data_IF_376099941451
#
_entry.id   IF_376099941451
#
_cell.length_a   1.000
_cell.length_b   1.000
_cell.length_c   1.000
_cell.angle_alpha   90.00
_cell.angle_beta   90.00
_cell.angle_gamma   90.00
#
_symmetry.space_group_name_H-M   'P 1'
#
loop_
_entity.id
_entity.type
_entity.pdbx_description
1 polymer ?
#
# COMPACT_ATOMS: atom_id res chain seq x y z
N UNK A 1 18.42 1.84 -28.93
CA UNK A 1 18.64 1.64 -27.20
C UNK A 1 17.43 1.31 -27.01
N UNK A 2 16.46 2.39 -27.37
CA UNK A 2 14.56 1.93 -27.09
C UNK A 2 13.99 0.67 -27.02
N UNK A 3 14.64 -0.37 -28.02
CA UNK A 3 14.04 -1.79 -28.52
C UNK A 3 14.82 -2.52 -27.78
N UNK A 4 15.90 -2.56 -26.92
CA UNK A 4 16.18 -3.52 -26.10
C UNK A 4 16.05 -3.12 -24.68
N UNK A 5 15.53 -1.83 -24.29
CA UNK A 5 14.85 -1.45 -22.77
C UNK A 5 13.13 -2.31 -22.94
N UNK A 6 12.52 -2.01 -24.33
CA UNK A 6 11.33 -2.60 -24.05
C UNK A 6 11.38 -4.08 -23.85
N UNK A 7 12.62 -5.37 -24.54
CA UNK A 7 12.39 -6.58 -24.60
C UNK A 7 13.04 -6.67 -22.99
N UNK A 8 14.13 -5.90 -22.41
CA UNK A 8 14.07 -6.65 -21.15
C UNK A 8 13.07 -6.29 -19.90
N UNK A 9 12.13 -5.26 -20.05
CA UNK A 9 10.66 -4.65 -19.30
C UNK A 9 9.60 -5.82 -19.49
N UNK A 10 9.72 -6.66 -21.03
CA UNK A 10 9.08 -8.01 -21.10
C UNK A 10 9.57 -8.95 -20.10
N UNK A 11 10.68 -9.58 -20.01
CA UNK A 11 11.32 -10.44 -19.60
C UNK A 11 11.01 -10.48 -18.41
N UNK A 12 11.91 -9.30 -17.21
CA UNK A 12 11.40 -9.02 -16.48
C UNK A 12 11.22 -7.70 -15.39
N UNK A 13 9.56 -7.80 -15.40
CA UNK A 13 8.60 -6.82 -15.27
C UNK A 13 8.60 -6.22 -14.07
N UNK A 14 8.33 -7.28 -13.19
CA UNK A 14 8.06 -7.32 -11.83
C UNK A 14 9.63 -7.00 -11.15
N UNK A 15 10.82 -7.45 -11.51
CA UNK A 15 11.88 -7.12 -10.71
C UNK A 15 12.21 -5.73 -11.09
N UNK A 16 12.36 -5.34 -12.26
CA UNK A 16 12.78 -4.18 -12.51
C UNK A 16 11.96 -3.04 -11.88
N UNK A 17 10.77 -3.03 -11.71
CA UNK A 17 9.48 -2.50 -11.39
C UNK A 17 9.83 -2.24 -9.84
N UNK A 18 9.88 -3.12 -8.76
CA UNK A 18 10.45 -3.46 -7.44
C UNK A 18 12.18 -3.00 -7.03
N UNK A 19 13.00 -2.71 -7.96
CA UNK A 19 13.90 -2.31 -8.04
C UNK A 19 13.59 -0.84 -8.30
N UNK A 20 13.33 -0.35 -9.28
CA UNK A 20 12.36 1.38 -9.26
C UNK A 20 12.38 1.66 -7.87
N UNK A 21 10.82 1.09 -7.58
CA UNK A 21 9.82 1.10 -6.47
C UNK A 21 10.68 1.75 -4.90
N UNK A 22 11.91 0.51 -5.00
CA UNK A 22 13.01 0.64 -3.57
C UNK A 22 14.18 1.67 -3.60
N UNK A 23 14.08 2.19 -4.75
CA UNK A 23 15.20 3.08 -5.23
C UNK A 23 14.59 4.55 -5.12
N UNK A 24 13.48 4.38 -5.59
CA UNK A 24 12.77 5.91 -5.05
C UNK A 24 12.33 6.34 -3.82
N UNK A 25 12.08 5.16 -3.07
CA UNK A 25 11.73 5.58 -1.32
C UNK A 25 12.90 5.15 -0.89
N UNK A 26 14.21 4.97 -1.16
CA UNK A 26 16.05 4.98 -0.51
C UNK A 26 15.35 6.70 -0.62
N UNK A 27 15.60 7.12 -2.24
CA UNK A 27 15.78 8.60 -2.54
C UNK A 27 15.22 9.05 -1.31
N UNK A 28 13.73 9.25 -1.15
CA UNK A 28 13.22 9.89 -0.15
C UNK A 28 13.41 9.80 1.24
N UNK A 29 13.85 8.22 1.57
CA UNK A 29 14.49 8.03 2.90
C UNK A 29 15.50 9.09 3.09
N UNK A 30 16.43 8.94 2.25
CA UNK A 30 17.85 9.39 2.51
C UNK A 30 18.22 11.40 2.01
N UNK A 31 16.47 11.57 1.44
CA UNK A 31 16.49 13.07 1.63
C UNK A 31 15.72 13.53 2.70
N UNK A 32 14.87 13.25 3.34
CA UNK A 32 13.71 13.47 4.20
C UNK A 32 13.96 12.93 5.40
N UNK A 33 14.65 11.53 5.92
CA UNK A 33 14.92 11.44 7.03
C UNK A 33 14.39 11.61 8.47
N UNK A 34 13.03 11.70 8.30
CA UNK A 34 11.98 12.01 9.08
C UNK A 34 10.69 11.30 8.94
N UNK A 35 9.96 10.77 10.29
CA UNK A 35 8.45 10.53 9.87
C UNK A 35 7.55 11.52 10.07
N UNK A 36 6.85 11.75 9.28
CA UNK A 36 5.76 12.62 9.24
C UNK A 36 4.83 12.87 10.28
N UNK A 37 4.46 13.59 10.95
CA UNK A 37 3.64 14.01 12.27
C UNK A 37 2.56 14.55 11.70
N UNK A 38 1.28 14.43 11.65
CA UNK A 38 0.21 15.26 11.44
C UNK A 38 -1.05 15.83 12.77
N UNK A 39 -1.48 16.54 12.48
CA UNK A 39 -2.57 16.76 14.12
C UNK A 39 -3.07 15.52 14.54
N UNK A 40 -3.72 14.77 13.45
CA UNK A 40 -4.35 13.33 13.32
C UNK A 40 -3.63 12.39 14.15
N UNK A 41 -2.42 12.33 13.79
CA UNK A 41 -1.45 11.13 14.11
C UNK A 41 -1.38 11.43 15.43
N UNK A 42 -1.50 11.74 16.75
CA UNK A 42 -1.40 11.69 17.75
C UNK A 42 -3.11 10.99 18.41
N UNK A 43 -3.50 11.39 17.76
CA UNK A 43 -5.01 10.67 17.88
C UNK A 43 -4.96 8.20 18.00
N UNK A 44 -4.03 8.71 16.58
CA UNK A 44 -3.53 6.90 15.98
C UNK A 44 -2.66 6.58 16.81
N UNK A 45 -1.76 7.72 17.24
CA UNK A 45 -0.52 6.67 18.78
C UNK A 45 -1.57 6.98 19.81
N UNK A 46 -2.27 7.53 20.24
CA UNK A 46 -3.04 7.57 22.02
C UNK A 46 -3.84 6.18 21.86
N UNK A 47 -4.12 5.85 20.60
CA UNK A 47 -5.35 4.56 20.14
C UNK A 47 -4.79 3.67 19.99
N UNK A 48 -3.41 3.09 19.55
CA UNK A 48 -2.26 2.36 19.77
C UNK A 48 -2.04 2.01 20.76
N UNK A 49 -1.76 3.04 21.84
CA UNK A 49 -1.30 2.63 23.57
C UNK A 49 -2.11 1.85 24.22
N UNK A 50 -4.04 2.70 23.83
CA UNK A 50 -4.74 1.66 24.53
C UNK A 50 -4.93 0.23 23.79
N UNK A 51 -4.89 0.01 22.67
CA UNK A 51 -4.60 -1.30 21.77
C UNK A 51 -3.01 -2.69 22.52
N UNK A 52 -1.77 -1.66 22.95
CA UNK A 52 -1.38 -2.37 23.61
C UNK A 52 -1.12 -3.07 24.67
N UNK A 53 -1.95 -2.21 25.29
CA UNK A 53 -2.36 -2.49 26.96
C UNK A 53 -3.63 -3.38 26.87
N UNK A 54 -3.91 -3.67 25.95
CA UNK A 54 -5.76 -4.62 25.62
C UNK A 54 -6.52 -4.17 26.54
N UNK A 55 -6.65 -2.62 26.55
CA UNK A 55 -7.47 -2.09 27.50
C UNK A 55 -8.15 -0.95 26.40
N UNK A 56 -9.69 -0.60 26.36
CA UNK A 56 -10.07 0.54 25.67
C UNK A 56 -10.54 1.36 26.48
N UNK A 57 -10.27 1.26 28.30
CA UNK A 57 -10.88 2.02 29.38
C UNK A 57 -10.22 3.53 29.25
N UNK A 58 -11.56 4.44 29.08
CA UNK A 58 -11.51 5.65 28.97
C UNK A 58 -11.11 5.96 27.67
N UNK A 59 -10.85 5.14 26.76
CA UNK A 59 -11.02 5.44 24.94
C UNK A 59 -12.80 5.82 24.93
N UNK A 60 -12.51 7.17 23.62
CA UNK A 60 -13.41 7.88 23.92
C UNK A 60 -13.73 7.79 22.08
N UNK A 61 -13.17 7.33 21.03
CA UNK A 61 -13.90 6.45 20.22
C UNK A 61 -13.14 7.52 19.02
N UNK A 62 -12.36 8.16 18.74
CA UNK A 62 -11.85 9.34 17.86
C UNK A 62 -11.64 8.90 16.84
N UNK A 63 -10.60 7.76 16.70
CA UNK A 63 -10.35 7.18 15.85
C UNK A 63 -10.46 5.61 15.04
N UNK A 64 -10.49 5.21 14.37
CA UNK A 64 -10.32 3.44 13.40
C UNK A 64 -9.29 2.82 14.15
N UNK A 65 -9.36 1.55 14.53
CA UNK A 65 -8.46 0.85 14.43
C UNK A 65 -7.56 0.39 13.67
N UNK A 66 -8.20 0.53 12.51
CA UNK A 66 -6.91 0.00 11.38
C UNK A 66 -5.50 0.38 11.20
N UNK A 67 -4.67 1.50 11.19
CA UNK A 67 -3.23 2.44 11.46
C UNK A 67 -3.32 2.11 13.46
N UNK A 68 -4.18 2.41 14.42
CA UNK A 68 -3.20 2.14 15.42
C UNK A 68 -3.21 0.68 15.76
N UNK A 69 -3.94 0.04 15.16
CA UNK A 69 -3.18 -1.18 15.26
C UNK A 69 -2.28 -1.96 14.27
N UNK A 70 -1.71 -1.24 13.00
CA UNK A 70 -0.63 -1.27 12.39
C UNK A 70 0.58 -0.51 13.47
N UNK A 71 0.29 0.11 13.97
CA UNK A 71 1.24 1.19 15.52
C UNK A 71 1.19 -0.30 16.37
N UNK A 72 0.46 -0.66 16.90
CA UNK A 72 0.37 -1.59 18.36
C UNK A 72 1.04 -2.38 17.79
N UNK A 73 1.19 -3.17 16.61
CA UNK A 73 1.91 -4.08 16.31
C UNK A 73 3.45 -3.95 15.90
N UNK A 74 4.18 -3.05 16.18
CA UNK A 74 5.54 -2.99 16.09
C UNK A 74 5.67 -1.83 17.62
N UNK A 75 5.14 -2.21 18.09
CA UNK A 75 5.45 -2.05 19.77
C UNK A 75 5.06 -0.59 19.87
N UNK A 76 5.02 0.52 19.30
CA UNK A 76 4.21 1.91 19.40
C UNK A 76 5.64 2.50 18.28
N UNK A 77 6.76 1.79 17.78
CA UNK A 77 7.67 2.12 17.10
C UNK A 77 6.92 2.38 15.68
N UNK A 78 6.82 4.42 15.90
CA UNK A 78 6.57 4.81 14.41
C UNK A 78 7.50 4.70 13.59
N UNK A 79 8.66 4.32 13.42
CA UNK A 79 9.96 3.85 12.48
C UNK A 79 9.59 2.62 11.77
N UNK A 80 9.28 1.80 12.46
CA UNK A 80 9.03 0.58 12.31
C UNK A 80 7.61 0.47 11.28
N UNK A 81 6.53 0.92 12.13
CA UNK A 81 5.13 1.99 11.32
C UNK A 81 5.46 1.90 9.67
N UNK A 82 6.50 3.47 9.67
CA UNK A 82 6.50 3.59 8.34
C UNK A 82 7.26 2.72 7.30
N UNK A 83 8.27 1.70 7.86
CA UNK A 83 9.07 0.73 7.31
C UNK A 83 7.38 -0.41 6.86
N UNK A 84 6.53 -0.70 7.93
CA UNK A 84 5.42 -1.22 7.04
C UNK A 84 4.70 -0.60 6.03
N UNK A 85 4.60 0.36 6.44
CA UNK A 85 4.11 1.25 5.27
C UNK A 85 4.23 1.32 4.01
N UNK A 86 5.66 1.45 4.00
CA UNK A 86 6.52 1.37 2.75
C UNK A 86 6.45 -0.05 1.86
N UNK A 87 6.43 -0.80 3.14
CA UNK A 87 6.35 -2.24 2.35
C UNK A 87 5.16 -2.71 1.93
N UNK A 88 3.94 -1.78 2.29
CA UNK A 88 2.58 -1.81 1.51
C UNK A 88 2.16 -0.95 0.73
N UNK A 89 3.53 -0.14 0.72
CA UNK A 89 2.58 1.03 -1.18
C UNK A 89 3.79 -0.18 -2.08
N UNK A 90 4.87 -0.76 -1.46
CA UNK A 90 5.32 -1.34 -2.80
C UNK A 90 4.68 -2.61 -2.90
N UNK A 91 3.54 -3.32 -2.17
CA UNK A 91 2.63 -4.70 -2.80
C UNK A 91 1.45 -3.79 -3.30
N UNK A 92 1.30 -2.17 -3.15
CA UNK A 92 0.22 -1.64 -3.85
C UNK A 92 0.30 -1.31 -5.21
N UNK A 93 2.22 -1.16 -5.58
CA UNK A 93 2.37 -1.45 -7.08
C UNK A 93 2.54 -2.16 -7.62
N UNK A 94 2.95 -3.63 -7.10
CA UNK A 94 2.13 -4.55 -7.71
C UNK A 94 1.37 -5.40 -8.05
N UNK A 95 0.07 -4.75 -7.03
CA UNK A 95 -1.60 -5.16 -7.46
C UNK A 95 -1.62 -3.87 -8.41
N UNK A 96 -1.63 -2.85 -8.49
CA UNK A 96 -1.39 -1.50 -9.79
C UNK A 96 -1.02 -2.69 -11.28
N UNK A 97 -0.03 -3.13 -10.70
CA UNK A 97 0.93 -3.60 -12.13
C UNK A 97 -0.10 -5.04 -12.72
N UNK A 98 -0.66 -5.99 -11.92
CA UNK A 98 -0.94 -6.99 -12.16
C UNK A 98 -2.41 -6.86 -12.51
N UNK A 99 -3.00 -6.08 -12.29
CA UNK A 99 -4.72 -5.18 -12.54
C UNK A 99 -4.58 -4.85 -14.04
N UNK A 100 -3.56 -4.03 -14.04
CA UNK A 100 -3.03 -2.97 -15.75
C UNK A 100 -2.90 -4.64 -16.39
N UNK A 101 -2.08 -5.12 -16.23
CA UNK A 101 -1.53 -6.16 -17.20
C UNK A 101 -2.70 -7.22 -17.55
N UNK A 102 -3.76 -7.90 -16.49
CA UNK A 102 -4.81 -8.18 -17.00
C UNK A 102 -5.83 -7.34 -17.69
N UNK A 103 -5.91 -5.95 -17.52
CA UNK A 103 -7.06 -5.33 -18.47
C UNK A 103 -6.47 -5.03 -19.50
N UNK A 104 -4.74 -4.79 -19.90
CA UNK A 104 -4.51 -3.88 -21.16
C UNK A 104 -3.64 -5.29 -22.37
N UNK A 105 -3.87 -6.51 -21.22
CA UNK A 105 -2.98 -8.05 -22.02
C UNK A 105 -1.59 -7.38 -22.65
N UNK A 106 -0.84 -6.04 -21.90
CA UNK A 106 0.09 -5.89 -22.12
C UNK A 106 1.06 -5.63 -21.27
N UNK A 107 2.22 -6.24 -21.21
CA UNK A 107 3.41 -6.07 -20.18
C UNK A 107 3.71 -4.82 -19.96
N UNK A 108 4.08 -4.13 -20.57
CA UNK A 108 4.45 -2.96 -21.28
C UNK A 108 3.89 -2.24 -20.71
N UNK A 109 2.63 -1.83 -21.33
CA UNK A 109 1.79 -0.63 -21.10
C UNK A 109 1.54 -0.83 -18.99
N UNK A 110 0.92 -2.05 -18.90
CA UNK A 110 0.80 -1.94 -17.21
C UNK A 110 2.25 -1.49 -16.49
N UNK A 111 3.63 -1.86 -16.95
CA UNK A 111 5.27 -1.41 -16.62
C UNK A 111 4.86 -0.05 -16.53
N UNK A 112 4.25 0.80 -17.50
CA UNK A 112 4.65 2.16 -17.27
C UNK A 112 3.38 2.89 -16.57
N UNK A 113 2.12 2.18 -16.47
CA UNK A 113 1.20 2.54 -15.38
C UNK A 113 1.64 2.68 -14.16
N UNK A 114 2.31 1.39 -13.88
CA UNK A 114 3.02 1.24 -12.34
C UNK A 114 3.84 2.17 -12.32
N UNK A 115 4.92 2.29 -13.39
CA UNK A 115 6.00 3.08 -12.74
C UNK A 115 5.64 4.80 -12.39
N UNK A 116 4.39 5.56 -13.61
CA UNK A 116 4.06 6.40 -13.68
C UNK A 116 2.71 6.78 -12.30
N UNK A 117 2.25 5.87 -11.64
CA UNK A 117 1.19 5.97 -10.39
C UNK A 117 2.63 6.14 -9.32
N UNK A 118 3.36 4.94 -9.06
CA UNK A 118 4.08 5.07 -8.22
C UNK A 118 4.95 6.34 -8.37
N UNK A 119 5.26 7.05 -9.17
CA UNK A 119 6.34 8.14 -9.38
C UNK A 119 5.48 9.24 -8.73
N UNK A 120 4.28 9.16 -8.33
CA UNK A 120 3.85 10.22 -8.09
C UNK A 120 4.31 10.84 -6.16
N UNK A 121 4.93 11.70 -6.21
CA UNK A 121 5.57 11.92 -4.94
C UNK A 121 4.49 12.61 -3.33
N UNK A 122 3.47 12.60 -3.77
CA UNK A 122 2.48 12.40 -2.95
C UNK A 122 2.56 11.07 -1.99
N UNK A 123 2.24 10.32 -3.42
CA UNK A 123 1.95 8.98 -2.46
C UNK A 123 3.26 8.33 -2.06
N UNK A 124 4.40 8.46 -2.10
CA UNK A 124 5.02 7.99 -1.86
C UNK A 124 5.50 8.69 -0.04
N UNK A 125 5.23 10.18 -0.31
CA UNK A 125 5.38 11.10 1.21
C UNK A 125 4.02 10.14 2.21
N UNK A 126 3.35 9.96 1.92
CA UNK A 126 1.70 9.34 2.88
C UNK A 126 2.29 7.85 3.03
N UNK A 127 2.98 7.26 3.05
CA UNK A 127 4.09 6.29 3.37
C UNK A 127 4.70 6.70 4.40
N UNK A 128 5.34 7.89 4.49
CA UNK A 128 6.12 8.53 5.47
C UNK A 128 5.23 9.14 6.58
N UNK A 129 4.11 9.56 6.33
CA UNK A 129 3.34 10.05 7.03
C UNK A 129 2.48 8.92 7.74
N UNK A 130 2.08 9.13 9.25
CA UNK A 130 1.53 8.70 10.21
C UNK A 130 -0.02 8.66 10.29
N UNK A 131 -0.70 8.32 9.41
CA UNK A 131 -1.84 8.51 8.31
C UNK A 131 -2.66 7.50 7.69
N UNK A 132 -3.78 7.59 7.64
CA UNK A 132 -4.58 6.03 7.16
C UNK A 132 -4.31 5.64 5.53
N UNK A 133 -4.14 6.90 4.82
CA UNK A 133 -4.18 6.82 3.31
C UNK A 133 -3.51 5.68 3.32
N UNK A 134 -2.33 5.53 3.16
CA UNK A 134 -1.29 4.51 2.71
C UNK A 134 -2.42 2.71 2.65
N UNK A 135 -2.50 2.53 4.08
CA UNK A 135 -3.37 1.72 4.23
C UNK A 135 -4.56 1.67 3.23
N UNK A 136 -5.42 2.42 3.41
CA UNK A 136 -6.68 3.13 2.55
C UNK A 136 -6.57 2.43 1.29
N UNK A 137 -5.91 3.34 0.39
CA UNK A 137 -5.14 2.74 -1.03
C UNK A 137 -4.81 1.39 -1.26
N UNK A 138 -4.18 0.96 -0.37
CA UNK A 138 -3.37 -0.50 -0.50
C UNK A 138 -5.16 -1.66 -0.21
N UNK A 139 -6.01 -1.40 0.50
CA UNK A 139 -7.13 -2.26 0.98
C UNK A 139 -7.55 -1.71 -0.16
N UNK A 140 -8.17 -0.69 -1.05
CA UNK A 140 -8.59 -0.40 -2.03
C UNK A 140 -8.03 -1.01 -3.64
N UNK A 141 -7.22 -0.63 -4.00
CA UNK A 141 -5.83 -1.65 -4.42
C UNK A 141 -6.40 -2.96 -4.75
N UNK A 142 -6.17 -3.69 -3.60
CA UNK A 142 -6.52 -5.05 -3.24
C UNK A 142 -8.10 -5.57 -3.38
N UNK A 143 -8.84 -4.48 -2.85
CA UNK A 143 -10.57 -5.12 -3.31
C UNK A 143 -10.64 -4.89 -5.09
N UNK A 144 -10.43 -4.20 -5.75
CA UNK A 144 -10.56 -3.61 -6.84
C UNK A 144 -9.41 -5.28 -7.96
N UNK A 145 -8.13 -5.29 -7.14
CA UNK A 145 -7.68 -6.80 -8.00
C UNK A 145 -8.11 -8.26 -7.66
N UNK A 146 -8.42 -7.97 -6.35
CA UNK A 146 -9.37 -9.48 -5.90
C UNK A 146 -11.01 -9.38 -6.90
N UNK A 147 -11.71 -8.16 -7.09
CA UNK A 147 -12.97 -8.41 -7.82
C UNK A 147 -12.89 -8.70 -9.19
N UNK A 148 -11.07 -8.15 -9.76
CA UNK A 148 -11.04 -8.80 -10.96
C UNK A 148 -10.86 -9.64 -11.05
N UNK A 149 -9.90 -10.58 -10.89
CA UNK A 149 -9.32 -11.90 -10.54
C UNK A 149 -9.98 -12.73 -9.86
N UNK A 150 -11.41 -13.02 -9.24
CA UNK A 150 -12.08 -13.92 -9.41
C UNK A 150 -13.14 -13.87 -10.03
N UNK A 151 -13.53 -13.02 -10.79
CA UNK A 151 -14.35 -12.29 -11.57
C UNK A 151 -15.89 -12.27 -10.91
N UNK A 152 -15.72 -11.98 -9.65
CA UNK A 152 -16.80 -11.55 -8.82
C UNK A 152 -18.18 -10.86 -9.76
N UNK A 153 -17.83 -9.91 -10.36
CA UNK A 153 -19.16 -9.38 -11.23
C UNK A 153 -20.12 -10.16 -12.40
N UNK A 154 -19.54 -11.98 -12.56
CA UNK A 154 -19.83 -12.58 -13.31
C UNK A 154 -20.36 -13.78 -12.13
N UNK A 155 -21.94 -13.97 -12.77
CA UNK A 155 -22.71 -14.97 -11.63
C UNK A 155 -22.52 -16.27 -11.53
N UNK A 156 -21.33 -16.45 -12.27
CA UNK A 156 -20.84 -18.03 -11.47
C UNK A 156 -19.90 -17.83 -10.21
N UNK A 157 -19.37 -16.95 -9.70
CA UNK A 157 -18.79 -16.65 -8.72
C UNK A 157 -19.24 -17.44 -7.01
N UNK A 158 -18.35 -18.08 -6.69
CA UNK A 158 -18.72 -18.51 -5.44
C UNK A 158 -18.77 -17.50 -4.32
N UNK A 159 -19.70 -17.71 -3.19
CA UNK A 159 -20.01 -16.95 -2.33
C UNK A 159 -18.87 -16.61 -1.26
N UNK A 160 -18.12 -17.65 -0.98
CA UNK A 160 -17.18 -17.72 -0.41
C UNK A 160 -16.07 -16.46 -0.87
N UNK A 161 -15.95 -15.93 -2.37
CA UNK A 161 -15.31 -14.88 -2.20
C UNK A 161 -15.90 -13.17 -1.98
N UNK A 162 -17.60 -13.33 -1.79
CA UNK A 162 -18.01 -11.93 -1.42
C UNK A 162 -17.95 -11.99 0.25
N UNK A 163 -17.57 -12.79 0.56
CA UNK A 163 -17.69 -12.62 2.52
C UNK A 163 -16.42 -12.22 2.70
N UNK A 164 -15.35 -12.45 1.81
CA UNK A 164 -14.37 -11.93 1.90
C UNK A 164 -14.00 -10.59 2.10
N UNK A 165 -14.87 -10.21 0.69
CA UNK A 165 -14.66 -8.42 0.55
C UNK A 165 -15.95 -7.68 1.67
N UNK A 166 -16.65 -8.89 2.37
CA UNK A 166 -17.42 -7.81 3.48
C UNK A 166 -16.46 -8.13 4.48
N UNK A 167 -15.77 -8.13 4.67
CA UNK A 167 -14.99 -8.09 5.69
C UNK A 167 -13.85 -6.61 5.72
#
# INVERSE_FOLDING_TARGET
>A
MLKKGSQYINKYPIAILLVYGILLRLLVFVCYHDVTLYPDSEDYTNLAQYLLHFSLENYTGERTPGLPLLIALTGGNLYATVAIQTGIGLLGMYLIFDFSKTKTGEKQTAFWIAVITTSFLHLVFYEFAILTETLTLFFLLLSFWYIQKFKLLEPKTALKHYVVLSI
#
